data_IF_696481752531
#
_entry.id   IF_696481752531
#
_cell.length_a   1.000
_cell.length_b   1.000
_cell.length_c   1.000
_cell.angle_alpha   90.00
_cell.angle_beta   90.00
_cell.angle_gamma   90.00
#
_symmetry.space_group_name_H-M   'P 1'
#
loop_
_entity.id
_entity.type
_entity.pdbx_description
1 polymer ?
#
# COMPACT_ATOMS: atom_id res chain seq x y z
N UNK A 1 -11.68 10.68 -10.59
CA UNK A 1 -11.87 10.36 -9.51
C UNK A 1 -10.45 10.03 -9.26
N UNK A 2 -9.72 10.74 -8.23
CA UNK A 2 -8.39 9.97 -7.79
C UNK A 2 -8.13 8.66 -6.54
N UNK A 3 -7.14 7.85 -6.99
CA UNK A 3 -7.42 6.86 -5.72
C UNK A 3 -5.82 6.87 -5.65
N UNK A 4 -5.42 6.73 -4.46
CA UNK A 4 -4.21 6.39 -3.55
C UNK A 4 -4.13 4.89 -3.28
N UNK A 5 -2.61 4.54 -3.70
CA UNK A 5 -2.28 2.94 -3.61
C UNK A 5 -1.09 3.02 -2.92
N UNK A 6 -1.29 2.35 -1.47
CA UNK A 6 0.15 2.11 -0.65
C UNK A 6 0.67 0.74 -0.75
N UNK A 7 2.20 0.54 -1.33
CA UNK A 7 2.17 -0.63 -1.13
C UNK A 7 3.73 -1.15 -0.16
N UNK A 8 3.66 -1.96 0.69
CA UNK A 8 5.54 -1.47 1.38
C UNK A 8 5.65 -2.86 0.79
N UNK A 9 7.12 -2.18 0.90
CA UNK A 9 7.84 -2.77 -0.54
C UNK A 9 9.37 -3.20 0.72
N UNK A 10 10.22 -4.12 0.27
CA UNK A 10 11.77 -5.06 0.44
C UNK A 10 12.40 -4.86 -0.76
N UNK A 11 12.89 -4.19 -0.96
CA UNK A 11 13.44 -3.92 -2.37
C UNK A 11 12.35 -3.46 -3.44
N UNK A 12 12.54 -4.15 -4.54
CA UNK A 12 11.71 -4.16 -5.53
C UNK A 12 10.45 -4.72 -5.55
N UNK A 13 10.58 -5.96 -4.08
CA UNK A 13 9.26 -6.84 -4.28
C UNK A 13 8.45 -6.10 -2.85
N UNK A 14 7.12 -7.04 -3.06
CA UNK A 14 5.94 -6.73 -1.99
C UNK A 14 6.43 -6.92 -0.50
N UNK A 15 6.51 -6.47 0.64
CA UNK A 15 7.39 -6.89 1.92
C UNK A 15 6.40 -7.75 1.99
N UNK A 16 7.44 -8.93 2.89
CA UNK A 16 6.65 -9.94 3.17
C UNK A 16 6.12 -10.01 4.39
N UNK A 17 6.62 -8.68 5.28
CA UNK A 17 5.22 -8.58 6.42
C UNK A 17 4.81 -7.11 6.10
N UNK A 18 3.80 -6.57 6.82
CA UNK A 18 3.10 -5.00 6.79
C UNK A 18 3.88 -4.19 7.72
N UNK A 19 4.35 -5.24 8.98
CA UNK A 19 4.68 -4.16 10.15
C UNK A 19 6.25 -3.83 10.06
N UNK A 20 6.94 -5.20 9.35
CA UNK A 20 8.57 -4.69 9.23
C UNK A 20 8.82 -3.58 7.80
N UNK A 21 8.19 -3.71 6.76
CA UNK A 21 8.33 -3.05 5.80
C UNK A 21 9.45 -1.48 5.70
N UNK A 22 10.52 -2.21 5.23
CA UNK A 22 11.27 -0.56 5.27
C UNK A 22 11.21 1.07 4.05
N UNK A 23 10.34 0.48 3.34
CA UNK A 23 9.92 1.78 2.21
C UNK A 23 8.26 1.47 2.11
N UNK A 24 7.55 2.79 1.40
CA UNK A 24 6.52 2.42 1.24
C UNK A 24 5.83 2.69 0.64
N UNK A 25 5.35 2.19 -1.05
CA UNK A 25 5.64 3.01 -1.97
C UNK A 25 3.98 3.54 -2.52
N UNK A 26 4.01 4.79 -2.41
CA UNK A 26 2.30 5.71 -2.75
C UNK A 26 1.97 5.87 -4.10
N UNK A 27 0.88 5.56 -4.66
CA UNK A 27 0.60 5.97 -6.04
C UNK A 27 -0.83 6.25 -6.58
N UNK A 28 -0.29 7.35 -6.73
CA UNK A 28 -2.11 7.90 -6.74
C UNK A 28 -2.22 8.08 -8.49
N UNK A 29 -3.45 7.29 -8.51
CA UNK A 29 -4.13 7.10 -9.83
C UNK A 29 -5.40 7.93 -9.86
N UNK A 30 -5.52 8.47 -11.57
CA UNK A 30 -6.77 9.40 -11.53
C UNK A 30 -7.56 8.77 -13.29
N UNK A 31 -8.55 7.95 -12.79
CA UNK A 31 -8.75 7.82 -14.80
C UNK A 31 -8.15 6.69 -15.04
N UNK A 32 -7.34 5.90 -14.08
CA UNK A 32 -6.69 4.63 -14.82
C UNK A 32 -5.12 5.17 -14.87
N UNK A 33 -4.89 6.42 -14.89
CA UNK A 33 -3.49 6.59 -15.48
C UNK A 33 -2.50 6.74 -14.16
N UNK A 34 -0.95 6.48 -14.01
CA UNK A 34 -0.57 6.93 -12.76
C UNK A 34 0.03 8.27 -12.66
N UNK A 35 -0.64 9.58 -12.12
CA UNK A 35 -0.46 10.72 -12.35
C UNK A 35 0.82 11.19 -11.14
N UNK A 36 0.94 10.33 -10.04
CA UNK A 36 1.75 10.88 -9.14
C UNK A 36 2.52 9.39 -8.40
N UNK A 37 3.80 9.33 -8.24
CA UNK A 37 4.19 8.36 -7.59
C UNK A 37 5.25 8.29 -6.14
N UNK A 38 5.86 8.32 -5.33
CA UNK A 38 6.41 8.58 -4.40
C UNK A 38 7.47 7.15 -3.44
N UNK A 39 8.25 7.27 -2.97
CA UNK A 39 8.61 6.10 -2.39
C UNK A 39 8.82 6.70 -0.84
N UNK A 40 8.53 6.54 0.45
CA UNK A 40 8.41 6.95 1.71
C UNK A 40 9.83 5.98 2.34
N UNK A 41 11.02 6.14 3.17
CA UNK A 41 11.60 5.57 4.35
C UNK A 41 10.53 5.07 5.12
N UNK A 42 10.22 4.06 5.90
CA UNK A 42 9.29 4.09 7.02
C UNK A 42 10.15 2.97 8.01
N UNK A 43 11.44 2.48 7.75
CA UNK A 43 11.98 1.43 8.96
C UNK A 43 12.06 1.98 10.23
N UNK A 44 12.21 3.34 10.25
CA UNK A 44 12.06 3.72 11.24
C UNK A 44 10.83 4.02 12.38
N UNK A 45 10.16 3.72 11.56
CA UNK A 45 8.92 4.12 11.96
C UNK A 45 8.07 2.90 12.93
N UNK A 46 7.48 3.28 14.06
CA UNK A 46 6.37 2.36 14.94
C UNK A 46 5.47 1.90 14.04
N UNK A 47 4.30 0.93 14.65
CA UNK A 47 3.51 0.53 14.34
C UNK A 47 2.43 1.52 13.90
N UNK A 48 2.26 2.31 14.91
CA UNK A 48 1.21 3.52 14.86
C UNK A 48 1.34 4.97 13.84
N UNK A 49 2.97 4.75 13.74
CA UNK A 49 3.68 6.00 12.88
C UNK A 49 3.35 5.24 11.36
N UNK A 50 3.48 3.99 11.07
CA UNK A 50 3.33 3.40 9.93
C UNK A 50 1.72 3.87 9.27
N UNK A 51 0.71 2.85 10.36
CA UNK A 51 -0.35 3.77 10.07
C UNK A 51 -1.19 4.83 9.62
N UNK A 52 -0.32 5.80 10.23
CA UNK A 52 -0.60 7.44 10.09
C UNK A 52 0.06 7.31 8.83
N UNK A 53 0.95 7.13 8.45
CA UNK A 53 1.66 7.20 6.93
C UNK A 53 0.43 7.62 5.96
N UNK A 54 -0.64 6.28 6.14
CA UNK A 54 -1.28 5.56 5.13
C UNK A 54 -2.72 6.59 5.29
N UNK A 55 -2.92 7.09 6.29
CA UNK A 55 -4.58 8.02 6.59
C UNK A 55 -3.95 9.47 6.35
N UNK A 56 -2.53 9.82 6.80
CA UNK A 56 -1.68 11.16 6.12
C UNK A 56 -1.47 11.35 4.60
N UNK A 57 -1.55 10.79 3.98
CA UNK A 57 -1.11 10.57 2.80
C UNK A 57 -3.09 10.37 2.07
N UNK A 58 -3.94 10.07 2.85
CA UNK A 58 -5.08 9.55 2.05
C UNK A 58 -5.08 8.78 1.27
N UNK A 59 -4.44 7.49 2.01
CA UNK A 59 -4.65 6.11 1.13
C UNK A 59 -5.95 5.64 1.43
N UNK A 60 -6.55 4.91 0.25
CA UNK A 60 -7.72 4.13 0.07
C UNK A 60 -7.76 2.76 0.14
N UNK A 61 -6.32 2.13 -0.74
CA UNK A 61 -6.22 0.54 -0.66
C UNK A 61 -4.62 1.08 -0.56
N UNK A 62 -4.49 -0.42 0.36
CA UNK A 62 -3.53 -1.17 0.87
C UNK A 62 -2.90 -2.55 -0.09
N UNK A 63 -1.91 -2.86 -0.89
CA UNK A 63 -1.42 -3.83 -1.51
C UNK A 63 -0.43 -4.11 -0.25
N UNK A 64 -0.51 -5.71 0.14
CA UNK A 64 0.23 -5.71 1.01
C UNK A 64 0.66 -7.33 1.04
N UNK A 65 1.93 -7.87 1.72
CA UNK A 65 1.76 -9.09 2.29
C UNK A 65 1.21 -9.42 3.42
N UNK A 66 2.08 -10.08 4.60
CA UNK A 66 1.58 -10.27 5.35
C UNK A 66 0.80 -9.30 6.46
N UNK A 67 -0.41 -9.50 7.27
CA UNK A 67 -0.82 -8.16 7.80
C UNK A 67 -1.46 -9.00 9.48
N UNK A 68 -1.23 -8.04 10.19
CA UNK A 68 -1.91 -9.06 11.59
C UNK A 68 -3.56 -8.37 11.63
N UNK A 69 -4.48 -9.15 12.37
CA UNK A 69 -5.71 -9.01 12.58
C UNK A 69 -5.94 -6.87 13.09
N UNK A 70 -5.11 -6.95 14.02
CA UNK A 70 -5.12 -5.54 14.18
C UNK A 70 -4.84 -4.34 13.48
N UNK A 71 -3.73 -4.57 12.53
CA UNK A 71 -3.42 -3.64 11.69
C UNK A 71 -5.04 -3.66 10.85
N UNK A 72 -5.28 -4.74 10.28
CA UNK A 72 -6.10 -5.34 9.19
C UNK A 72 -7.68 -5.00 9.69
N UNK A 73 -7.84 -4.74 10.99
CA UNK A 73 -8.94 -4.02 11.51
C UNK A 73 -9.04 -2.93 11.89
N UNK A 74 -7.83 -2.29 12.23
CA UNK A 74 -7.63 -0.31 11.75
C UNK A 74 -7.12 0.02 10.72
N UNK A 75 -7.24 -0.51 9.71
CA UNK A 75 -7.34 -0.23 8.57
C UNK A 75 -8.93 0.16 7.90
N UNK A 76 -9.47 -1.21 8.31
CA UNK A 76 -10.73 -1.17 7.43
C UNK A 76 -11.72 -0.42 8.41
N UNK A 77 -11.31 0.24 9.73
CA UNK A 77 -12.27 1.23 10.19
C UNK A 77 -11.89 2.30 9.43
N UNK A 78 -10.98 3.01 8.99
CA UNK A 78 -10.51 3.94 8.37
C UNK A 78 -10.91 4.13 7.20
N UNK A 79 -11.61 3.09 6.48
CA UNK A 79 -12.60 2.90 5.06
C UNK A 79 -11.00 2.21 4.11
N UNK A 80 -10.00 2.13 4.66
CA UNK A 80 -9.13 1.58 3.85
C UNK A 80 -9.22 0.38 3.29
N UNK A 81 -9.49 -0.52 2.04
CA UNK A 81 -9.61 -1.45 1.53
C UNK A 81 -8.33 -2.00 1.53
N UNK A 82 -7.69 -3.18 1.65
CA UNK A 82 -6.87 -3.97 1.77
C UNK A 82 -6.74 -5.56 1.23
N UNK A 83 -5.67 -5.66 -0.03
CA UNK A 83 -5.66 -7.11 -0.70
C UNK A 83 -4.49 -7.19 0.01
N UNK A 84 -4.21 -8.38 1.15
CA UNK A 84 -3.32 -9.10 2.25
C UNK A 84 -2.75 -10.29 1.60
N UNK A 85 -1.55 -11.12 1.41
CA UNK A 85 -1.36 -11.87 1.64
C UNK A 85 -1.10 -12.22 -0.03
N UNK A 86 -0.40 -11.16 -0.64
CA UNK A 86 -0.08 -11.06 -1.99
C UNK A 86 1.86 -10.83 -1.63
N UNK A 87 2.11 -11.52 -2.93
CA UNK A 87 3.62 -11.82 -2.78
C UNK A 87 3.90 -11.77 -4.33
N UNK A 88 5.23 -10.92 -4.19
CA UNK A 88 5.51 -11.00 -6.02
C UNK A 88 6.60 -9.36 -6.20
N UNK A 89 7.01 -9.28 -7.47
CA UNK A 89 7.53 -8.06 -7.54
C UNK A 89 6.54 -6.97 -8.11
N UNK A 90 6.54 -6.18 -7.32
CA UNK A 90 5.49 -5.19 -6.49
C UNK A 90 5.32 -4.04 -8.06
N UNK A 91 5.85 -3.84 -9.14
CA UNK A 91 5.61 -3.16 -10.16
C UNK A 91 4.73 -3.98 -10.75
N UNK A 92 4.67 -5.47 -11.00
CA UNK A 92 4.17 -6.09 -11.59
C UNK A 92 2.98 -6.62 -11.24
N UNK A 93 2.31 -6.49 -9.95
CA UNK A 93 1.28 -6.94 -8.86
C UNK A 93 0.47 -5.28 -9.06
N UNK A 94 0.96 -4.23 -8.74
CA UNK A 94 0.56 -3.22 -8.83
C UNK A 94 -0.33 -2.67 -10.48
N UNK A 95 0.70 -3.23 -11.52
CA UNK A 95 -0.10 -3.48 -13.45
C UNK A 95 -1.02 -4.32 -13.09
N UNK A 96 -1.43 -5.18 -12.87
CA UNK A 96 -2.44 -6.23 -12.40
C UNK A 96 -3.62 -5.58 -12.04
N UNK A 97 -3.33 -4.92 -10.88
CA UNK A 97 -4.29 -4.40 -10.49
C UNK A 97 -4.82 -2.79 -10.79
N UNK A 98 -3.91 -2.73 -11.27
CA UNK A 98 -4.31 -0.99 -12.65
C UNK A 98 -5.01 -1.64 -13.47
N UNK A 99 -5.08 -2.92 -14.51
CA UNK A 99 -5.57 -3.47 -15.27
C UNK A 99 -6.84 -3.73 -15.23
N UNK A 100 -7.28 -4.52 -13.78
CA UNK A 100 -8.50 -4.63 -13.34
C UNK A 100 -9.46 -3.55 -12.84
N UNK A 101 -8.58 -2.26 -12.75
CA UNK A 101 -9.55 -1.18 -12.66
C UNK A 101 -10.22 -0.63 -13.78
N UNK A 102 -8.99 -0.58 -15.08
CA UNK A 102 -9.79 -0.39 -16.11
C UNK A 102 -10.92 -1.34 -16.67
N UNK A 103 -11.01 -2.14 -16.20
CA UNK A 103 -12.51 -2.80 -17.15
C UNK A 103 -13.55 -2.38 -15.96
#
# INVERSE_FOLDING_TARGET
MDMKIAIPLFGSRISPRFDFSPELWIITVENGDVIHQKKLSIAHLNLLQRLEQLTSNEVKHVICGGIDGFCLSQLGSKGISVLHNIAGEAEVIFNLFLKDLKL
#
